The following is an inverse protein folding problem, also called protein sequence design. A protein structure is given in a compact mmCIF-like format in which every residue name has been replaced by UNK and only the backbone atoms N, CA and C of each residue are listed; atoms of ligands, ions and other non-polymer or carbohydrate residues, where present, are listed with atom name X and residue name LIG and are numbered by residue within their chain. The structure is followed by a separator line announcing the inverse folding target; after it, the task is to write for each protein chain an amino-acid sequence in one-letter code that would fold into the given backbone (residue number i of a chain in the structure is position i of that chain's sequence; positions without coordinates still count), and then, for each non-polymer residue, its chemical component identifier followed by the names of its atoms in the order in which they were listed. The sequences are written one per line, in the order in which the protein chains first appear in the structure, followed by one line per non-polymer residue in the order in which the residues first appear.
data_IF_556231222578
#
_entry.id   IF_556231222578
#
_cell.length_a   1.000
_cell.length_b   1.000
_cell.length_c   1.000
_cell.angle_alpha   90.00
_cell.angle_beta   90.00
_cell.angle_gamma   90.00
#
_symmetry.space_group_name_H-M   'P 1'
#
loop_
_entity.id
_entity.type
_entity.pdbx_description
1 polymer ?
#
# COMPACT_ATOMS: atom_id res chain seq x y z
N UNK A 1 27.23 -17.19 -11.42
CA UNK A 1 26.62 -16.30 -12.66
C UNK A 1 25.55 -15.82 -11.78
N UNK A 2 25.75 -14.30 -11.30
CA UNK A 2 24.79 -13.50 -10.80
C UNK A 2 23.22 -13.44 -12.01
N UNK A 3 22.75 -14.10 -12.15
CA UNK A 3 20.77 -13.98 -12.75
C UNK A 3 20.76 -12.53 -12.90
N UNK A 4 21.08 -11.74 -13.94
CA UNK A 4 20.07 -9.99 -14.20
C UNK A 4 18.91 -10.41 -13.95
N UNK A 5 17.99 -10.41 -12.49
CA UNK A 5 16.13 -10.66 -12.58
C UNK A 5 16.04 -9.78 -14.06
N UNK A 6 14.78 -9.89 -14.89
CA UNK A 6 13.96 -9.21 -15.49
C UNK A 6 13.49 -7.74 -14.94
N UNK A 7 13.28 -8.18 -13.11
CA UNK A 7 12.52 -7.10 -12.25
C UNK A 7 13.46 -5.97 -11.22
N UNK A 8 15.35 -6.43 -11.83
CA UNK A 8 16.18 -5.48 -10.92
C UNK A 8 16.77 -6.90 -10.26
N UNK A 9 17.76 -6.49 -9.53
CA UNK A 9 18.87 -7.44 -9.20
C UNK A 9 18.47 -7.86 -7.55
N UNK A 10 17.79 -8.99 -6.84
CA UNK A 10 17.45 -9.20 -5.65
C UNK A 10 19.37 -9.34 -5.21
N UNK A 11 19.15 -8.78 -3.93
CA UNK A 11 20.77 -8.52 -3.24
C UNK A 11 20.40 -8.86 -2.19
N UNK A 12 21.59 -9.22 -1.29
CA UNK A 12 21.72 -9.38 0.19
C UNK A 12 21.43 -8.58 0.83
N UNK A 13 20.86 -9.05 2.05
CA UNK A 13 20.60 -8.50 3.11
C UNK A 13 21.24 -6.65 3.05
N UNK A 14 22.30 -7.11 3.75
CA UNK A 14 22.96 -6.34 4.84
C UNK A 14 23.02 -5.00 2.96
N UNK A 15 23.51 -5.52 1.92
CA UNK A 15 23.46 -4.58 0.49
C UNK A 15 22.16 -4.06 0.13
N UNK A 16 21.05 -4.81 0.28
CA UNK A 16 19.72 -3.85 -0.04
C UNK A 16 19.45 -2.73 1.26
N UNK A 17 19.65 -3.39 2.07
CA UNK A 17 19.27 -1.84 3.64
C UNK A 17 20.57 -1.21 3.04
N UNK A 18 21.08 -1.07 2.79
CA UNK A 18 22.69 0.10 2.94
C UNK A 18 22.21 0.73 1.38
N UNK A 19 21.95 0.32 0.44
CA UNK A 19 20.96 1.27 -0.50
C UNK A 19 19.80 1.95 -0.24
N UNK A 20 18.73 0.86 0.59
CA UNK A 20 17.38 1.69 0.77
C UNK A 20 17.37 2.83 1.62
N UNK A 21 17.89 2.93 2.20
CA UNK A 21 17.97 4.18 3.48
C UNK A 21 18.00 5.57 2.70
N UNK A 22 19.90 5.64 1.80
CA UNK A 22 19.92 6.67 1.62
C UNK A 22 19.13 6.62 -0.14
N UNK A 23 18.46 5.99 -0.53
CA UNK A 23 17.72 6.23 -1.55
C UNK A 23 16.39 6.95 -1.49
N UNK A 24 15.86 7.25 0.02
CA UNK A 24 15.33 7.95 0.36
C UNK A 24 15.52 9.59 0.99
N UNK A 25 16.77 9.69 1.42
CA UNK A 25 17.47 11.17 1.52
C UNK A 25 16.48 12.28 0.89
N UNK A 26 16.66 12.22 -0.50
CA UNK A 26 16.58 13.13 -1.60
C UNK A 26 14.72 13.25 -1.47
N UNK A 27 13.89 12.80 -1.29
CA UNK A 27 12.50 12.73 -0.96
C UNK A 27 12.13 13.28 0.45
N UNK A 28 13.56 12.91 1.74
CA UNK A 28 12.46 13.22 2.73
C UNK A 28 13.16 14.79 2.69
N UNK A 29 14.47 15.18 2.28
CA UNK A 29 14.29 16.58 2.25
C UNK A 29 13.89 17.55 1.59
N UNK A 30 13.26 17.24 0.40
CA UNK A 30 12.60 18.02 -0.35
C UNK A 30 11.38 17.34 -1.35
N UNK A 31 10.30 16.96 -0.11
CA UNK A 31 9.27 16.04 -1.55
C UNK A 31 8.49 16.98 -2.13
N UNK A 32 8.32 18.31 -2.15
CA UNK A 32 7.59 18.95 -3.66
C UNK A 32 7.61 18.24 -4.87
N UNK A 33 8.77 17.94 -5.44
CA UNK A 33 9.13 17.51 -6.75
C UNK A 33 8.27 15.93 -6.96
N UNK A 34 7.97 15.33 -5.29
CA UNK A 34 7.24 14.02 -5.74
C UNK A 34 5.88 14.21 -5.93
N UNK A 35 5.27 15.28 -6.01
CA UNK A 35 3.89 15.50 -5.79
C UNK A 35 3.66 15.28 -7.27
N UNK A 36 2.61 14.50 -7.13
CA UNK A 36 1.55 13.90 -8.37
C UNK A 36 0.36 14.97 -8.60
N UNK A 37 -0.36 15.52 -9.83
CA UNK A 37 -1.54 15.95 -9.50
C UNK A 37 -2.67 14.66 -9.75
N UNK A 38 -3.63 14.85 -8.40
CA UNK A 38 -4.76 13.86 -7.88
C UNK A 38 -5.82 13.98 -9.21
N UNK A 39 -5.83 12.35 -9.18
CA UNK A 39 -7.21 12.62 -10.77
C UNK A 39 -7.70 11.29 -10.25
N UNK A 40 -9.23 11.07 -11.01
CA UNK A 40 -10.22 10.27 -10.95
C UNK A 40 -9.39 8.86 -11.81
N UNK A 41 -9.75 7.42 -10.92
CA UNK A 41 -9.26 6.50 -11.44
C UNK A 41 -10.32 5.73 -12.56
N UNK A 42 -11.24 5.87 -11.90
CA UNK A 42 -12.87 5.36 -12.28
C UNK A 42 -13.77 6.09 -11.90
N UNK A 43 -14.95 6.54 -11.70
CA UNK A 43 -16.17 6.25 -10.65
C UNK A 43 -15.64 7.34 -9.81
N UNK A 44 -16.58 5.98 -8.50
CA UNK A 44 -16.19 7.42 -7.02
C UNK A 44 -14.75 7.07 -6.79
N UNK A 45 -13.38 6.10 -7.32
CA UNK A 45 -12.47 6.23 -6.66
C UNK A 45 -11.72 7.02 -7.54
N UNK A 46 -10.43 7.49 -6.77
CA UNK A 46 -9.72 8.71 -6.92
C UNK A 46 -8.16 8.13 -6.97
N UNK A 47 -7.08 8.80 -7.27
CA UNK A 47 -5.51 8.54 -6.99
C UNK A 47 -5.04 9.80 -6.31
N UNK A 48 -4.83 9.86 -4.77
CA UNK A 48 -4.66 11.08 -3.88
C UNK A 48 -3.15 10.96 -3.81
N UNK A 49 -2.48 9.95 -3.78
CA UNK A 49 -0.82 9.85 -3.88
C UNK A 49 0.18 10.68 -4.38
N UNK A 50 1.32 10.61 -3.81
CA UNK A 50 2.35 10.67 -4.66
C UNK A 50 3.01 10.09 -5.60
N UNK A 51 4.15 10.12 -6.03
CA UNK A 51 5.11 9.47 -6.96
C UNK A 51 5.77 8.07 -6.03
N UNK A 52 5.49 8.15 -4.91
CA UNK A 52 6.55 7.57 -3.72
C UNK A 52 5.67 6.11 -3.44
N UNK A 53 4.45 7.28 -2.53
CA UNK A 53 2.99 5.91 -1.98
C UNK A 53 2.12 6.61 -2.70
N UNK A 54 1.44 5.10 -3.07
CA UNK A 54 0.04 5.23 -3.67
C UNK A 54 -0.89 5.93 -2.20
N UNK A 55 -1.99 6.55 -2.76
CA UNK A 55 -2.83 6.58 -1.25
C UNK A 55 -4.38 6.80 -2.35
N UNK A 56 -5.34 5.89 -2.22
CA UNK A 56 -6.72 5.70 -3.34
C UNK A 56 -7.42 6.09 -1.95
N UNK A 57 -8.66 7.14 -2.83
CA UNK A 57 -9.76 7.95 -1.93
C UNK A 57 -10.90 7.19 -2.30
N UNK A 58 -11.97 6.78 -1.65
CA UNK A 58 -13.54 6.55 -2.46
C UNK A 58 -13.98 7.24 -1.89
N UNK A 59 -15.36 7.89 -2.95
CA UNK A 59 -16.41 8.55 -2.27
C UNK A 59 -17.73 7.62 -1.72
N UNK A 60 -17.80 7.38 -1.02
CA UNK A 60 -18.99 6.57 -0.49
C UNK A 60 -20.35 7.16 0.09
N UNK A 61 -20.43 8.23 -0.87
CA UNK A 61 -22.16 8.96 -0.51
C UNK A 61 -22.19 9.38 0.73
N UNK A 62 -21.62 8.82 1.62
CA UNK A 62 -21.73 9.29 3.24
C UNK A 62 -20.45 9.67 3.84
N UNK A 63 -19.74 10.16 3.05
CA UNK A 63 -17.94 10.31 3.37
C UNK A 63 -17.09 9.44 2.75
N UNK A 64 -16.05 9.77 2.86
CA UNK A 64 -14.85 9.32 2.23
C UNK A 64 -13.76 8.31 3.34
N UNK A 65 -13.68 7.00 2.45
CA UNK A 65 -12.26 5.94 2.65
C UNK A 65 -11.13 6.55 2.42
N UNK A 66 -10.18 6.66 2.73
CA UNK A 66 -8.73 6.94 2.44
C UNK A 66 -8.12 5.28 2.52
N UNK A 67 -7.46 4.83 1.67
CA UNK A 67 -6.46 3.53 1.84
C UNK A 67 -5.02 3.90 1.87
N UNK A 68 -4.34 4.08 3.28
CA UNK A 68 -3.22 4.60 3.23
C UNK A 68 -3.11 5.96 3.67
N UNK A 69 -1.69 6.24 4.10
CA UNK A 69 -1.68 7.81 4.51
C UNK A 69 -0.25 8.92 4.26
N UNK A 70 0.27 7.65 3.45
CA UNK A 70 1.73 8.49 3.39
C UNK A 70 2.85 8.53 4.50
N UNK A 71 3.69 9.09 4.15
CA UNK A 71 4.61 9.78 5.19
C UNK A 71 4.31 10.98 6.00
N UNK A 72 4.83 10.81 7.44
CA UNK A 72 4.95 12.05 8.05
C UNK A 72 5.05 13.53 7.66
N UNK A 73 5.89 13.68 6.88
CA UNK A 73 6.56 15.02 6.45
C UNK A 73 5.92 15.24 4.92
N UNK A 74 4.79 14.32 4.18
CA UNK A 74 4.05 14.39 3.86
C UNK A 74 2.63 14.92 3.64
N UNK A 75 2.10 15.36 4.97
CA UNK A 75 0.66 15.83 5.63
C UNK A 75 -0.26 17.03 4.77
N UNK A 76 0.70 18.03 4.73
CA UNK A 76 0.19 19.11 3.61
C UNK A 76 0.04 18.44 1.92
N UNK A 77 1.02 17.92 1.78
CA UNK A 77 0.78 17.29 0.25
C UNK A 77 -0.56 16.26 0.08
N UNK A 78 -0.67 15.46 1.19
CA UNK A 78 -2.00 14.54 1.23
C UNK A 78 -3.29 15.85 0.99
N UNK A 79 -3.30 16.53 2.08
CA UNK A 79 -4.88 17.78 1.97
C UNK A 79 -4.88 18.20 0.53
N UNK A 80 -3.82 18.63 0.29
CA UNK A 80 -4.00 19.39 -1.18
C UNK A 80 -4.08 18.18 -1.97
N UNK A 81 -4.04 17.29 -2.21
CA UNK A 81 -4.12 16.40 -3.22
C UNK A 81 -5.67 15.64 -2.93
N UNK A 82 -6.46 15.45 -1.98
CA UNK A 82 -7.85 15.57 -1.74
C UNK A 82 -8.78 16.37 -2.07
N UNK A 83 -8.30 17.26 -2.02
CA UNK A 83 -9.13 19.34 -2.45
C UNK A 83 -8.59 19.63 -4.07
N UNK A 84 -8.00 18.48 -4.04
CA UNK A 84 -7.16 18.66 -5.98
C UNK A 84 -8.11 18.09 -6.66
N UNK A 85 -8.79 16.97 -5.59
CA UNK A 85 -10.17 15.97 -6.54
C UNK A 85 -11.69 16.18 -6.09
N UNK A 86 -11.35 17.78 -5.43
CA UNK A 86 -12.77 18.44 -4.94
C UNK A 86 -13.64 18.08 -3.84
N UNK A 87 -12.66 16.98 -2.75
CA UNK A 87 -13.32 16.98 -1.60
C UNK A 87 -12.69 17.54 -0.27
N UNK A 88 -13.05 17.75 1.17
CA UNK A 88 -12.48 18.17 2.02
C UNK A 88 -11.88 16.90 2.74
N UNK A 89 -10.91 16.92 3.33
CA UNK A 89 -9.96 16.47 4.59
C UNK A 89 -11.18 16.03 5.31
N UNK A 90 -11.78 17.12 6.01
CA UNK A 90 -12.69 16.50 6.98
C UNK A 90 -13.99 15.45 6.61
N UNK A 91 -14.23 15.10 5.33
CA UNK A 91 -15.15 14.29 5.25
C UNK A 91 -14.97 12.92 5.24
N UNK A 92 -13.00 12.62 5.33
CA UNK A 92 -12.79 11.08 5.44
C UNK A 92 -13.51 10.73 6.84
N UNK A 93 -14.00 9.89 6.85
CA UNK A 93 -14.31 9.20 7.44
C UNK A 93 -13.26 7.77 8.06
N UNK A 94 -12.68 7.15 7.41
CA UNK A 94 -11.72 5.74 7.54
C UNK A 94 -10.63 6.61 7.01
N UNK A 95 -9.88 5.72 7.76
CA UNK A 95 -8.23 5.53 7.31
C UNK A 95 -8.11 4.24 7.33
N UNK A 96 -7.59 3.88 6.01
CA UNK A 96 -7.26 2.09 6.29
C UNK A 96 -5.95 1.85 5.59
N UNK A 97 -5.72 1.69 6.37
CA UNK A 97 -3.88 1.45 6.65
C UNK A 97 -3.37 -0.63 5.88
N UNK A 98 -3.03 -0.44 4.75
CA UNK A 98 -2.40 -1.87 3.93
C UNK A 98 -1.49 -2.75 4.71
N UNK A 99 -0.66 -1.89 5.88
CA UNK A 99 0.22 -2.62 6.58
C UNK A 99 0.77 -1.58 7.36
N UNK A 100 1.64 -1.78 8.25
CA UNK A 100 1.94 -1.42 9.61
C UNK A 100 3.46 -0.63 9.10
N UNK A 101 3.63 -0.52 7.78
CA UNK A 101 5.01 0.60 7.80
C UNK A 101 4.39 1.88 7.87
N UNK A 102 5.96 2.24 8.04
CA UNK A 102 5.78 4.05 8.92
C UNK A 102 5.07 4.76 7.38
N UNK A 103 5.51 4.48 6.59
CA UNK A 103 4.92 4.84 4.93
C UNK A 103 4.10 4.76 4.25
N UNK A 104 2.95 4.64 5.47
CA UNK A 104 1.90 4.30 4.84
C UNK A 104 0.73 4.90 5.92
N UNK A 105 1.01 4.90 7.16
CA UNK A 105 0.56 5.66 8.41
C UNK A 105 1.20 7.04 8.70
N UNK A 106 2.34 7.48 8.02
CA UNK A 106 3.14 8.58 8.93
C UNK A 106 2.10 9.99 9.01
N UNK A 107 1.17 10.48 8.22
CA UNK A 107 0.58 11.30 8.73
C UNK A 107 -0.63 10.83 9.50
N UNK A 108 -1.07 9.67 9.49
CA UNK A 108 -2.85 9.39 10.07
C UNK A 108 -2.69 9.63 11.63
N UNK A 109 -2.02 9.88 12.32
CA UNK A 109 -1.78 10.57 13.78
C UNK A 109 -2.35 12.04 13.69
N UNK A 110 -1.69 12.88 12.93
CA UNK A 110 -1.63 14.39 12.59
C UNK A 110 -3.72 14.48 12.13
N UNK A 111 -3.69 14.15 11.14
CA UNK A 111 -4.82 14.07 10.50
C UNK A 111 -6.01 13.47 10.93
N UNK A 112 -5.66 12.61 11.67
CA UNK A 112 -6.89 11.97 13.03
C UNK A 112 -7.45 13.12 14.01
N UNK A 113 -6.24 13.43 14.51
CA UNK A 113 -6.38 15.13 15.38
C UNK A 113 -6.95 16.23 15.02
N UNK A 114 -6.66 16.02 13.27
CA UNK A 114 -7.12 17.25 12.88
C UNK A 114 -8.67 17.31 12.27
N UNK A 115 -9.06 16.30 11.93
CA UNK A 115 -10.36 15.85 11.21
C UNK A 115 -10.95 15.09 11.79
N UNK A 116 -10.71 14.28 12.95
CA UNK A 116 -11.48 12.97 13.58
C UNK A 116 -11.11 11.60 12.57
N UNK A 117 -10.40 11.38 11.90
CA UNK A 117 -10.74 10.36 10.98
C UNK A 117 -10.38 9.14 11.62
N UNK A 118 -11.21 8.12 11.53
CA UNK A 118 -10.86 6.81 12.73
C UNK A 118 -9.80 6.05 11.54
N UNK A 119 -8.91 5.33 12.39
CA UNK A 119 -8.10 4.79 11.51
C UNK A 119 -8.41 3.10 11.99
N UNK A 120 -8.22 2.36 10.72
CA UNK A 120 -7.95 1.08 10.72
C UNK A 120 -6.86 0.29 10.30
N UNK A 121 -6.20 -0.93 11.14
CA UNK A 121 -5.22 -1.88 10.81
C UNK A 121 -5.12 -2.86 10.73
N UNK A 122 -4.57 -3.67 10.29
CA UNK A 122 -4.21 -5.26 10.52
C UNK A 122 -4.43 -5.93 12.79
N UNK A 123 -5.04 -6.39 12.69
CA UNK A 123 -4.74 -6.81 14.32
C UNK A 123 -2.94 -7.32 14.02
N UNK A 124 -2.64 -8.15 13.20
CA UNK A 124 -1.29 -8.78 13.40
C UNK A 124 -0.16 -7.55 13.15
N UNK A 125 -0.58 -6.86 12.38
CA UNK A 125 0.35 -5.87 12.39
C UNK A 125 0.23 -5.01 13.90
N UNK A 126 -0.69 -4.45 14.05
CA UNK A 126 -1.36 -3.42 15.52
C UNK A 126 -0.01 -4.40 16.40
N UNK A 127 -0.57 -5.91 16.86
CA UNK A 127 0.58 -6.38 17.83
C UNK A 127 1.43 -6.48 17.25
N UNK A 128 2.30 -7.07 16.49
CA UNK A 128 3.68 -7.23 16.15
C UNK A 128 4.43 -5.46 16.86
N UNK A 129 3.55 -4.33 16.02
CA UNK A 129 3.81 -2.68 16.44
C UNK A 129 3.81 -2.78 17.97
N UNK A 130 2.87 -3.18 18.73
CA UNK A 130 2.85 -3.39 20.20
C UNK A 130 4.25 -3.69 20.94
N UNK A 131 4.66 -5.15 20.67
CA UNK A 131 5.78 -5.59 20.80
C UNK A 131 7.32 -4.63 20.68
N UNK A 132 7.28 -4.47 19.64
CA UNK A 132 8.62 -3.65 18.98
C UNK A 132 8.14 -2.81 17.69
N UNK A 133 7.84 -1.52 18.04
CA UNK A 133 7.73 -0.26 17.47
C UNK A 133 8.64 0.14 16.19
N UNK A 134 9.97 -0.56 16.37
CA UNK A 134 10.36 -0.26 15.35
C UNK A 134 10.59 -1.10 14.06
N UNK A 135 9.53 -2.32 14.15
CA UNK A 135 8.73 -3.21 13.39
C UNK A 135 8.16 -1.96 12.17
N UNK A 136 7.98 -1.01 12.13
CA UNK A 136 7.41 -0.14 11.46
C UNK A 136 8.37 0.54 10.49
N UNK A 137 9.85 0.46 10.47
CA UNK A 137 10.90 0.64 9.67
C UNK A 137 11.30 2.15 10.08
N UNK A 138 10.69 3.32 11.11
CA UNK A 138 10.42 4.62 11.64
C UNK A 138 11.59 4.95 11.72
N UNK A 139 12.83 4.17 12.06
CA UNK A 139 14.24 4.45 12.24
C UNK A 139 14.83 4.67 11.23
N UNK A 140 14.30 4.05 9.95
CA UNK A 140 14.87 4.07 8.78
C UNK A 140 14.61 5.97 7.94
N UNK A 141 13.66 6.49 8.48
CA UNK A 141 13.34 7.69 7.86
C UNK A 141 13.15 8.64 9.14
N UNK A 142 12.88 10.16 8.48
CA UNK A 142 12.56 10.95 9.68
C UNK A 142 11.45 10.95 10.63
N UNK A 143 10.38 9.68 10.64
CA UNK A 143 9.64 9.94 11.36
C UNK A 143 10.12 9.27 12.73
N UNK A 144 9.77 10.06 14.30
CA UNK A 144 10.40 9.87 15.19
C UNK A 144 9.35 8.35 15.97
N UNK A 145 9.75 7.48 16.57
CA UNK A 145 9.07 6.22 17.53
C UNK A 145 7.82 6.81 17.99
N UNK A 146 7.80 7.92 18.27
CA UNK A 146 6.65 8.65 19.06
C UNK A 146 5.42 8.53 18.15
N UNK A 147 5.71 8.75 16.74
CA UNK A 147 4.53 9.05 15.80
C UNK A 147 4.07 7.50 15.07
N UNK A 148 4.49 6.13 15.75
CA UNK A 148 3.68 4.82 15.41
C UNK A 148 1.89 5.42 15.45
N UNK A 149 1.56 5.09 14.45
CA UNK A 149 0.16 5.10 13.92
C UNK A 149 -0.41 3.60 15.22
N UNK A 150 -1.78 3.77 16.11
CA UNK A 150 -2.28 2.91 16.68
C UNK A 150 -3.84 3.37 16.42
N UNK A 151 -4.43 2.46 15.64
CA UNK A 151 -5.36 2.08 15.09
C UNK A 151 -6.91 2.29 16.21
N UNK A 152 -7.69 2.98 15.77
CA UNK A 152 -8.99 3.15 16.55
C UNK A 152 -9.76 2.00 16.35
N UNK A 153 -9.57 0.69 15.73
CA UNK A 153 -9.99 -0.50 15.14
C UNK A 153 -9.33 -1.15 14.44
N UNK A 154 -9.22 -2.88 14.94
CA UNK A 154 -8.37 -4.29 13.90
C UNK A 154 -9.22 -4.40 13.26
N UNK A 155 -8.45 -4.54 12.25
CA UNK A 155 -9.31 -5.73 11.32
C UNK A 155 -8.82 -7.05 11.24
N UNK A 156 -9.42 -8.00 11.08
CA UNK A 156 -9.24 -9.56 11.07
C UNK A 156 -9.78 -9.96 9.46
N UNK A 157 -8.98 -11.29 9.25
CA UNK A 157 -9.15 -11.54 7.93
C UNK A 157 -10.72 -11.93 7.62
N UNK A 158 -11.01 -11.67 6.85
CA UNK A 158 -12.57 -11.62 6.32
C UNK A 158 -13.32 -10.35 6.18
N UNK A 159 -13.11 -9.77 7.37
CA UNK A 159 -13.55 -8.74 7.85
C UNK A 159 -14.63 -7.92 6.55
N UNK A 160 -15.47 -7.48 6.95
CA UNK A 160 -16.15 -6.51 6.10
C UNK A 160 -16.66 -5.29 6.51
N UNK A 161 -15.59 -3.85 5.89
CA UNK A 161 -15.81 -2.54 6.35
C UNK A 161 -17.17 -1.65 5.46
N UNK A 162 -17.78 -1.67 5.76
CA UNK A 162 -18.83 -0.62 5.16
C UNK A 162 -19.39 0.57 5.61
N UNK A 163 -19.07 1.75 4.55
CA UNK A 163 -19.45 3.25 4.92
C UNK A 163 -20.10 3.58 3.37
N UNK A 164 -21.32 4.08 3.80
CA UNK A 164 -22.08 4.46 2.99
C UNK A 164 -23.00 3.51 1.85
N UNK A 165 -22.79 3.51 0.18
CA UNK A 165 -22.75 2.54 -0.77
C UNK A 165 -21.74 1.72 -0.68
N UNK A 166 -20.70 1.63 0.29
CA UNK A 166 -19.51 0.93 -0.10
C UNK A 166 -18.94 -0.08 1.30
N UNK A 167 -18.76 -0.96 0.39
CA UNK A 167 -18.39 -2.74 1.34
C UNK A 167 -17.13 -2.81 1.22
N UNK A 168 -16.08 -3.27 1.95
CA UNK A 168 -14.46 -3.31 1.57
C UNK A 168 -14.55 -4.56 2.23
N UNK A 169 -13.99 -5.81 1.44
CA UNK A 169 -13.62 -7.09 2.24
C UNK A 169 -11.97 -7.24 2.57
N UNK A 170 -11.84 -7.19 3.70
CA UNK A 170 -10.68 -7.34 4.28
C UNK A 170 -9.98 -8.75 4.36
N UNK A 171 -8.85 -8.97 3.31
CA UNK A 171 -8.32 -10.21 3.62
C UNK A 171 -7.03 -10.18 3.85
N UNK A 172 -6.32 -10.72 5.17
CA UNK A 172 -5.15 -11.30 5.57
C UNK A 172 -4.36 -11.44 4.44
N UNK A 173 -3.37 -11.12 3.93
CA UNK A 173 -2.56 -11.09 3.07
C UNK A 173 -1.08 -11.25 3.46
N UNK A 174 -0.74 -12.16 3.93
CA UNK A 174 1.07 -11.92 4.72
C UNK A 174 1.96 -12.36 4.01
N UNK A 175 3.22 -11.71 4.16
CA UNK A 175 4.75 -11.95 3.33
C UNK A 175 5.20 -10.80 3.66
N UNK A 176 4.95 -9.21 3.18
CA UNK A 176 5.82 -8.34 3.09
C UNK A 176 5.63 -8.20 4.72
N UNK A 177 4.65 -7.64 5.21
CA UNK A 177 4.44 -8.20 7.03
C UNK A 177 3.72 -9.28 7.17
N UNK A 178 3.65 -9.72 8.26
CA UNK A 178 2.44 -10.64 8.91
C UNK A 178 0.73 -9.75 8.55
N UNK A 179 1.19 -9.04 8.46
CA UNK A 179 -0.64 -8.45 8.93
C UNK A 179 -0.64 -7.04 7.61
N UNK A 180 -0.14 -7.60 6.77
CA UNK A 180 -0.52 -7.12 5.29
C UNK A 180 -1.75 -7.33 4.97
N UNK A 181 -2.73 -6.78 4.53
CA UNK A 181 -4.17 -6.86 4.23
C UNK A 181 -4.06 -6.81 1.98
N UNK A 182 -4.98 -7.40 1.74
CA UNK A 182 -5.79 -7.57 0.58
C UNK A 182 -6.95 -7.16 0.84
N UNK A 183 -7.77 -5.97 0.31
CA UNK A 183 -8.66 -5.09 -0.07
C UNK A 183 -9.61 -5.14 -1.08
N UNK A 184 -10.71 -5.85 -1.43
CA UNK A 184 -11.80 -5.76 -2.28
C UNK A 184 -12.92 -5.18 -2.52
N UNK A 185 -13.04 -4.25 -3.27
CA UNK A 185 -14.31 -3.39 -3.43
C UNK A 185 -15.26 -2.75 -4.49
N UNK A 186 -16.04 -2.64 -4.82
CA UNK A 186 -16.87 -2.19 -6.14
C UNK A 186 -16.74 -0.86 -6.18
N UNK A 187 -16.44 -0.39 -7.19
CA UNK A 187 -16.54 1.16 -7.65
C UNK A 187 -17.54 1.56 -8.75
N UNK A 188 -18.12 2.38 -8.63
CA UNK A 188 -18.89 2.78 -9.97
C UNK A 188 -19.11 4.56 -10.84
N UNK A 189 -19.94 4.44 -11.62
CA UNK A 189 -19.59 5.91 -12.29
C UNK A 189 -21.24 5.88 -12.42
N UNK A 190 -21.94 5.03 -11.94
CA UNK A 190 -23.77 5.20 -12.17
C UNK A 190 -24.22 4.21 -13.08
N UNK A 191 -23.36 3.74 -13.84
CA UNK A 191 -24.06 3.36 -15.22
C UNK A 191 -23.37 1.83 -15.04
N UNK A 192 -22.36 2.11 -14.77
CA UNK A 192 -21.01 0.41 -14.36
C UNK A 192 -20.36 0.41 -13.12
N UNK A 193 -20.21 -0.98 -12.55
CA UNK A 193 -20.06 -1.38 -11.55
C UNK A 193 -18.47 -1.96 -12.03
N UNK A 194 -17.29 -1.97 -11.22
CA UNK A 194 -16.47 -2.32 -11.50
C UNK A 194 -15.37 -3.12 -10.01
N UNK A 195 -15.07 -4.25 -10.13
CA UNK A 195 -14.41 -4.67 -9.23
C UNK A 195 -12.68 -4.43 -9.23
N UNK A 196 -12.76 -3.25 -7.66
CA UNK A 196 -11.63 -3.23 -7.39
C UNK A 196 -10.94 -3.78 -6.54
N UNK A 197 -9.76 -4.24 -6.89
CA UNK A 197 -8.35 -5.10 -5.74
C UNK A 197 -7.55 -4.26 -5.93
N UNK A 198 -7.04 -4.03 -3.98
CA UNK A 198 -5.63 -3.74 -3.65
C UNK A 198 -5.43 -4.14 -2.75
N UNK A 199 -4.06 -4.39 -3.32
CA UNK A 199 -2.69 -5.64 -2.52
C UNK A 199 -1.54 -4.19 -2.62
N UNK A 200 -1.10 -4.24 -1.47
CA UNK A 200 0.78 -3.70 -1.60
C UNK A 200 1.40 -4.51 -0.74
N UNK A 201 1.42 -5.06 -0.57
CA UNK A 201 2.90 -6.28 0.18
C UNK A 201 3.36 -7.21 -0.82
N UNK A 202 4.57 -6.17 -1.74
CA UNK A 202 5.03 -6.56 -2.99
C UNK A 202 6.23 -6.73 -2.53
N UNK A 203 7.02 -5.82 -1.27
CA UNK A 203 8.20 -5.15 -1.24
C UNK A 203 9.07 -6.54 -0.79
N UNK A 204 10.17 -6.53 -0.96
CA UNK A 204 10.94 -8.34 -0.83
C UNK A 204 12.12 -7.57 0.62
N UNK A 205 12.29 -6.23 0.25
CA UNK A 205 12.97 -5.82 1.43
C UNK A 205 12.67 -6.45 3.28
N UNK A 206 11.53 -6.71 3.27
CA UNK A 206 11.50 -7.31 4.47
C UNK A 206 10.70 -8.56 5.13
N UNK A 207 10.99 -9.17 3.92
CA UNK A 207 11.10 -10.78 4.00
C UNK A 207 12.13 -11.42 4.05
N UNK A 208 13.64 -11.31 4.40
CA UNK A 208 14.93 -12.15 4.60
C UNK A 208 14.01 -12.51 5.46
N UNK A 209 15.05 -13.58 6.02
CA UNK A 209 15.21 -14.35 7.03
C UNK A 209 15.67 -13.59 8.45
N UNK A 210 16.92 -12.68 7.69
CA UNK A 210 17.59 -12.01 8.79
C UNK A 210 17.00 -11.04 9.50
N UNK A 211 16.41 -10.47 8.37
CA UNK A 211 15.53 -9.55 8.81
C UNK A 211 14.36 -9.58 9.93
N UNK A 212 14.10 -10.76 9.65
CA UNK A 212 12.96 -11.33 10.51
C UNK A 212 13.41 -11.53 12.00
N UNK A 213 14.85 -12.24 11.93
CA UNK A 213 15.86 -12.99 13.52
C UNK A 213 16.38 -10.77 13.75
N UNK A 214 16.69 -10.10 13.10
CA UNK A 214 17.06 -8.48 14.20
C UNK A 214 15.61 -7.71 14.12
N UNK A 215 14.60 -8.34 13.83
CA UNK A 215 13.38 -7.27 14.57
C UNK A 215 12.53 -8.46 15.70
N UNK A 216 13.06 -9.88 16.16
CA UNK A 216 12.53 -10.67 16.87
C UNK A 216 11.39 -10.84 16.61
N UNK A 217 11.04 -11.35 15.44
CA UNK A 217 9.78 -12.14 14.53
C UNK A 217 10.42 -13.48 13.88
N UNK A 218 9.06 -14.09 13.90
CA UNK A 218 9.14 -15.64 13.54
C UNK A 218 9.83 -15.48 12.00
N UNK A 219 10.10 -16.10 11.66
CA UNK A 219 10.90 -16.43 9.84
C UNK A 219 9.60 -17.33 9.55
N UNK A 220 9.80 -17.55 7.50
CA UNK A 220 8.68 -18.08 6.90
C UNK A 220 7.93 -17.10 6.72
N UNK A 221 8.55 -15.69 6.13
CA UNK A 221 7.35 -14.38 5.33
C UNK A 221 7.21 -14.80 4.08
N UNK A 222 8.26 -15.44 3.31
CA UNK A 222 8.27 -16.11 1.97
C UNK A 222 7.33 -17.38 1.33
N UNK A 223 7.69 -18.10 2.60
CA UNK A 223 6.09 -19.36 2.32
C UNK A 223 4.76 -18.64 2.38
N UNK A 224 4.70 -17.57 3.24
CA UNK A 224 3.69 -16.80 3.61
C UNK A 224 3.06 -16.29 2.52
N UNK A 225 3.93 -15.54 2.06
CA UNK A 225 3.48 -14.68 0.69
C UNK A 225 3.23 -15.93 -0.77
N UNK A 226 4.14 -17.30 -0.62
CA UNK A 226 3.01 -18.14 -1.75
C UNK A 226 1.73 -18.06 -1.55
N UNK A 227 1.30 -19.02 0.25
CA UNK A 227 -0.20 -18.92 -0.35
C UNK A 227 -0.86 -17.60 -0.10
N UNK A 228 -0.69 -16.40 -0.04
CA UNK A 228 -1.04 -15.49 -0.23
C UNK A 228 -1.29 -15.13 -1.55
N UNK A 229 -0.44 -14.96 -2.40
CA UNK A 229 -0.41 -15.05 -3.75
C UNK A 229 -1.71 -15.97 -4.44
N UNK A 230 -1.33 -17.59 -4.22
CA UNK A 230 -1.78 -18.19 -4.17
C UNK A 230 -3.60 -18.21 -3.93
N UNK A 231 -4.28 -17.66 -2.61
CA UNK A 231 -5.23 -17.04 -2.57
C UNK A 231 -5.81 -16.01 -3.11
N UNK A 232 -5.31 -14.85 -3.73
CA UNK A 232 -5.29 -13.26 -4.19
C UNK A 232 -5.28 -14.02 -5.76
N UNK A 233 -4.92 -14.83 -6.49
CA UNK A 233 -4.98 -15.67 -7.82
C UNK A 233 -6.43 -16.15 -7.77
N UNK A 234 -7.26 -16.33 -6.73
CA UNK A 234 -8.16 -16.87 -6.64
C UNK A 234 -9.81 -15.99 -7.16
N UNK A 235 -9.72 -14.77 -7.00
CA UNK A 235 -10.17 -12.71 -6.82
C UNK A 235 -10.56 -12.57 -8.45
N UNK A 236 -11.71 -12.16 -8.83
CA UNK A 236 -12.12 -11.62 -9.75
C UNK A 236 -11.27 -10.17 -9.92
N UNK A 237 -10.81 -9.22 -10.14
CA UNK A 237 -10.84 -7.86 -10.12
C UNK A 237 -10.71 -7.11 -11.90
N UNK A 238 -11.49 -6.26 -11.94
CA UNK A 238 -11.20 -5.60 -13.08
C UNK A 238 -10.23 -3.98 -13.14
N UNK A 239 -10.18 -3.73 -11.60
CA UNK A 239 -9.24 -2.56 -11.64
C UNK A 239 -8.00 -2.91 -10.74
N UNK A 240 -6.77 -3.14 -10.29
CA UNK A 240 -5.88 -3.37 -10.07
C UNK A 240 -4.98 -2.52 -8.98
N UNK A 241 -5.01 -2.10 -8.01
CA UNK A 241 -4.16 -0.72 -7.09
C UNK A 241 -2.91 -2.02 -6.25
N UNK A 242 -2.06 -0.56 -6.45
CA UNK A 242 -1.00 -1.38 -5.29
C UNK A 242 -0.73 0.05 -4.14
N UNK A 243 0.05 -0.39 -3.42
CA UNK A 243 0.39 0.60 -2.79
C UNK A 243 1.85 1.34 -2.75
N UNK A 244 2.76 1.44 -3.95
CA UNK A 244 3.38 2.06 -4.09
C UNK A 244 3.43 2.34 -5.75
N UNK A 245 3.77 3.61 -7.05
CA UNK A 245 3.45 3.79 -8.49
C UNK A 245 4.29 2.11 -8.65
N UNK A 246 5.32 2.17 -8.61
CA UNK A 246 6.32 1.17 -9.41
C UNK A 246 5.58 -0.27 -9.64
N UNK A 247 4.39 -0.41 -8.50
CA UNK A 247 4.09 -1.72 -8.25
C UNK A 247 3.05 -2.71 -9.56
N UNK A 248 2.27 -1.31 -9.88
CA UNK A 248 1.45 -1.40 -10.89
C UNK A 248 1.57 -0.55 -12.04
N UNK A 249 2.40 0.43 -12.40
CA UNK A 249 2.90 1.10 -13.09
C UNK A 249 1.53 2.36 -13.00
N UNK A 250 1.61 2.71 -12.03
CA UNK A 250 0.84 4.09 -12.09
C UNK A 250 1.16 5.12 -12.45
N UNK A 251 2.24 5.46 -12.63
CA UNK A 251 2.12 6.73 -13.23
C UNK A 251 2.67 6.52 -14.45
N UNK A 252 2.89 5.74 -15.52
CA UNK A 252 2.89 5.23 -16.76
C UNK A 252 1.31 5.44 -17.40
N UNK A 253 0.20 4.65 -16.17
CA UNK A 253 -0.81 4.34 -16.72
C UNK A 253 -1.56 6.01 -16.67
N UNK A 254 -1.14 6.62 -15.51
CA UNK A 254 -1.58 8.23 -15.44
C UNK A 254 -1.29 9.09 -16.96
N UNK A 255 0.11 8.83 -17.26
CA UNK A 255 0.82 9.29 -18.37
C UNK A 255 -0.02 8.93 -19.25
N UNK A 256 -0.30 7.23 -19.76
CA UNK A 256 -1.12 7.27 -21.16
C UNK A 256 -2.90 7.83 -21.13
N UNK A 257 -3.69 8.07 -20.00
CA UNK A 257 -4.49 8.74 -19.95
C UNK A 257 -4.58 9.98 -20.74
N UNK A 258 -3.19 10.86 -20.00
CA UNK A 258 -3.44 11.95 -20.38
C UNK A 258 -2.88 12.54 -21.43
N UNK A 259 -2.21 11.31 -22.79
CA UNK A 259 -1.90 11.38 -23.93
C UNK A 259 -2.48 10.90 -24.63
N UNK A 260 -3.54 9.52 -24.37
CA UNK A 260 -4.71 8.92 -24.59
C UNK A 260 -6.06 9.49 -24.31
N UNK A 261 -6.83 10.45 -24.11
CA UNK A 261 -8.23 10.76 -23.72
C UNK A 261 -9.03 10.09 -23.88
N UNK A 262 -9.88 9.37 -22.85
CA UNK A 262 -10.87 8.41 -22.99
C UNK A 262 -10.04 6.61 -23.34
N UNK A 263 -8.84 6.70 -23.06
CA UNK A 263 -8.65 5.45 -22.98
C UNK A 263 -8.20 4.95 -21.21
N UNK A 264 -8.20 3.93 -20.42
CA UNK A 264 -8.11 4.14 -19.18
C UNK A 264 -7.51 2.86 -19.04
N UNK A 265 -6.16 2.87 -19.00
CA UNK A 265 -5.20 1.57 -18.71
C UNK A 265 -5.12 1.02 -17.57
N UNK A 266 -6.00 1.18 -16.23
CA UNK A 266 -6.31 0.89 -14.91
C UNK A 266 -7.58 0.37 -15.31
N UNK A 267 -8.48 0.54 -16.28
CA UNK A 267 -9.35 -0.71 -16.62
C UNK A 267 -9.06 -2.01 -17.38
N UNK A 268 -8.68 -3.12 -16.61
CA UNK A 268 -7.49 -4.33 -17.34
C UNK A 268 -7.70 -5.18 -16.22
N UNK A 269 -8.64 -6.14 -16.64
CA UNK A 269 -9.03 -7.07 -15.58
C UNK A 269 -7.71 -8.43 -15.56
N UNK A 270 -6.71 -8.82 -16.34
CA UNK A 270 -5.92 -9.19 -16.33
C UNK A 270 -4.42 -8.77 -15.94
N UNK A 271 -4.44 -7.38 -15.55
CA UNK A 271 -3.44 -7.27 -15.05
C UNK A 271 -3.43 -7.73 -13.67
N UNK A 272 -4.32 -8.03 -12.60
CA UNK A 272 -4.35 -8.42 -11.16
C UNK A 272 -3.41 -10.07 -11.75
N UNK A 273 -3.99 -10.84 -12.27
CA UNK A 273 -3.36 -12.37 -12.81
C UNK A 273 -1.77 -12.22 -12.88
N UNK A 274 -1.58 -10.74 -14.15
CA UNK A 274 -0.19 -10.43 -14.29
C UNK A 274 0.71 -10.34 -13.23
N UNK A 275 0.24 -9.16 -12.49
CA UNK A 275 0.89 -8.83 -11.16
C UNK A 275 1.21 -9.88 -10.22
N UNK A 276 0.17 -10.26 -9.62
CA UNK A 276 0.58 -11.95 -8.67
C UNK A 276 1.33 -12.74 -9.18
N UNK A 277 1.50 -12.90 -10.79
CA UNK A 277 2.43 -13.52 -11.47
C UNK A 277 3.68 -13.36 -11.55
N UNK A 278 4.28 -11.96 -11.62
CA UNK A 278 5.13 -11.34 -11.50
C UNK A 278 6.14 -11.30 -10.18
N UNK A 279 4.90 -11.54 -9.02
CA UNK A 279 5.55 -11.46 -7.14
C UNK A 279 5.51 -12.73 -7.17
N UNK A 280 5.35 -13.67 -7.77
CA UNK A 280 5.57 -15.31 -7.54
C UNK A 280 6.78 -15.71 -8.53
N UNK A 281 6.98 -14.84 -9.32
CA UNK A 281 8.08 -15.17 -10.06
C UNK A 281 9.60 -14.19 -8.92
N UNK A 282 9.36 -13.14 -8.71
CA UNK A 282 10.49 -12.53 -7.99
C UNK A 282 10.30 -13.21 -6.38
N UNK A 283 9.35 -13.74 -5.87
CA UNK A 283 9.16 -14.50 -4.58
C UNK A 283 10.30 -15.89 -4.93
N UNK A 284 10.07 -16.40 -6.02
CA UNK A 284 10.39 -17.60 -6.33
C UNK A 284 11.89 -17.74 -6.60
N UNK A 285 12.28 -16.18 -7.15
CA UNK A 285 13.26 -16.21 -7.02
C UNK A 285 14.81 -15.70 -5.80
N UNK A 286 13.77 -14.96 -4.94
CA UNK A 286 14.40 -14.87 -3.67
C UNK A 286 14.18 -15.93 -2.91
N UNK A 287 13.58 -16.71 -2.99
CA UNK A 287 13.62 -18.42 -2.22
C UNK A 287 15.12 -19.42 -2.36
N UNK A 288 15.29 -18.99 -3.79
CA UNK A 288 16.16 -19.94 -4.84
C UNK A 288 17.27 -19.20 -4.19
N UNK A 289 17.85 -18.10 -4.19
CA UNK A 289 18.74 -17.38 -3.71
C UNK A 289 19.08 -18.11 -2.15
N UNK A 290 18.10 -18.33 -1.23
CA UNK A 290 18.30 -19.01 0.05
C UNK A 290 18.24 -17.22 1.05
N UNK A 291 17.33 -16.72 0.48
CA UNK A 291 17.35 -15.15 1.38
C UNK A 291 16.05 -15.42 2.61
N UNK A 292 15.32 -16.26 2.11
CA UNK A 292 14.09 -16.28 2.90
C UNK A 292 13.60 -17.81 2.87
N UNK A 293 12.74 -18.02 3.85
CA UNK A 293 11.82 -19.35 4.17
C UNK A 293 10.17 -19.14 3.97
#
# INVERSE_FOLDING_TARGET
MISQSKYGEIMSYETAFERFVPSLYPFYENPAPYALEPFQIFGNLYYVGDQKVCMHLIDTGEGLILFDCGYGHTTEMIEESIRGVGFDPADVKLNIISHGHFDHFGSSNVLREKYGWKILMSRADTDLLRENPRRALIHLGPCPEDEVCWPDAVLDDGEVVTLGNTSITCLLAPGHTYGTMAFFFDVTDGDQTLRAGYYGGTGVLTMYDQYCLDYGMPVGKVSAMKKTIQRLLQEKVDITLGNHPSQNCTLEKRQWMLDHPGENPFLNPETWSVFLNILEERRQEFEDLGYGT
#
